data_IF_635374913218
#
_entry.id   IF_635374913218
#
_cell.length_a   1.000
_cell.length_b   1.000
_cell.length_c   1.000
_cell.angle_alpha   90.00
_cell.angle_beta   90.00
_cell.angle_gamma   90.00
#
_symmetry.space_group_name_H-M   'P 1'
#
loop_
_entity.id
_entity.type
_entity.pdbx_description
1 polymer ?
#
# COMPACT_ATOMS: atom_id res chain seq x y z
N UNK A 1 37.88 10.07 11.93
CA UNK A 1 39.04 11.13 11.27
C UNK A 1 38.32 12.57 11.60
N UNK A 2 39.31 13.46 11.67
CA UNK A 2 39.00 14.95 11.85
C UNK A 2 39.12 15.61 10.48
N UNK A 3 37.88 16.48 10.56
CA UNK A 3 38.11 17.40 9.49
C UNK A 3 37.19 18.84 9.72
N UNK A 4 37.03 19.18 8.90
CA UNK A 4 36.52 21.05 9.33
C UNK A 4 35.02 20.58 8.44
N UNK A 5 34.28 21.48 8.65
CA UNK A 5 32.56 21.22 8.42
C UNK A 5 32.20 22.70 7.83
N UNK A 6 31.28 22.63 6.36
CA UNK A 6 30.36 23.63 6.18
C UNK A 6 28.86 23.06 5.74
N UNK A 7 28.05 23.73 6.89
CA UNK A 7 26.65 23.74 5.95
C UNK A 7 26.23 24.91 5.07
N UNK A 8 26.02 23.90 4.32
CA UNK A 8 25.59 24.60 2.44
C UNK A 8 23.98 24.04 2.45
N UNK A 9 22.76 24.89 3.38
CA UNK A 9 21.81 24.24 2.99
C UNK A 9 21.92 23.00 3.55
N UNK A 10 20.88 21.76 2.67
CA UNK A 10 20.63 20.40 3.36
C UNK A 10 22.21 19.62 2.96
N UNK A 11 23.08 20.35 2.72
CA UNK A 11 25.11 19.52 2.21
C UNK A 11 25.77 20.07 3.57
N UNK A 12 26.62 18.97 3.47
CA UNK A 12 27.56 19.14 4.54
C UNK A 12 28.69 19.01 3.86
N UNK A 13 29.98 20.00 3.23
CA UNK A 13 30.67 20.39 2.97
C UNK A 13 32.11 19.74 3.41
N UNK A 14 32.50 18.99 3.31
CA UNK A 14 34.29 18.24 4.57
C UNK A 14 34.90 18.92 4.05
N UNK A 15 36.27 19.18 4.80
CA UNK A 15 37.43 19.48 4.09
C UNK A 15 38.68 19.36 5.34
N UNK A 16 39.99 19.13 5.01
CA UNK A 16 40.90 18.63 5.71
C UNK A 16 40.68 17.24 5.90
N UNK A 17 40.34 15.85 5.26
CA UNK A 17 40.33 14.94 5.42
C UNK A 17 41.36 14.35 4.64
N UNK A 18 42.98 14.86 4.60
CA UNK A 18 44.12 13.55 3.94
C UNK A 18 43.73 12.42 3.75
N UNK A 19 43.41 12.22 2.50
CA UNK A 19 42.89 10.82 1.85
C UNK A 19 41.86 10.24 2.61
N UNK A 20 41.12 10.37 3.48
CA UNK A 20 39.75 9.97 3.59
C UNK A 20 38.77 9.84 3.22
N UNK A 21 38.45 11.13 2.18
CA UNK A 21 37.75 10.78 1.60
C UNK A 21 37.24 9.92 0.05
N UNK A 22 38.74 9.08 -0.65
CA UNK A 22 37.82 8.20 -1.07
C UNK A 22 37.64 6.90 -0.59
N UNK A 23 37.83 6.91 0.80
CA UNK A 23 37.46 5.28 1.52
C UNK A 23 36.10 5.37 1.79
N UNK A 24 35.27 6.77 2.52
CA UNK A 24 34.15 7.45 2.62
C UNK A 24 33.27 7.13 1.25
N UNK A 25 33.83 7.19 0.13
CA UNK A 25 32.97 7.50 -1.18
C UNK A 25 32.92 5.60 -1.51
N UNK A 26 34.07 5.34 -1.20
CA UNK A 26 34.46 4.05 -1.22
C UNK A 26 33.00 2.95 -0.21
N UNK A 27 32.86 3.63 0.61
CA UNK A 27 32.09 3.02 1.92
C UNK A 27 30.61 3.24 1.28
N UNK A 28 30.03 4.10 0.52
CA UNK A 28 29.00 5.14 -0.39
C UNK A 28 28.36 5.56 0.68
N UNK A 29 29.28 6.65 1.06
CA UNK A 29 28.99 8.10 2.14
C UNK A 29 29.75 9.31 0.99
N UNK A 30 28.64 10.10 0.64
CA UNK A 30 28.78 11.35 -0.06
C UNK A 30 29.43 11.16 -1.25
N UNK A 31 29.32 11.99 -2.35
CA UNK A 31 29.89 12.31 -3.48
C UNK A 31 31.08 13.22 -3.60
N UNK A 32 32.06 12.82 -4.29
CA UNK A 32 32.77 13.95 -4.69
C UNK A 32 33.05 14.93 -6.13
N UNK A 33 32.80 16.49 -5.61
CA UNK A 33 32.37 16.88 -6.52
C UNK A 33 33.57 18.31 -6.18
N UNK A 34 34.64 17.79 -6.13
CA UNK A 34 35.76 19.07 -6.06
C UNK A 34 36.34 18.20 -4.85
N UNK A 35 34.93 18.84 -3.89
CA UNK A 35 35.31 18.31 -2.81
C UNK A 35 34.46 17.05 -2.22
N UNK A 36 34.62 16.60 -0.49
CA UNK A 36 33.52 15.72 -0.02
C UNK A 36 32.08 16.56 0.17
N UNK A 37 31.18 16.04 -0.94
CA UNK A 37 29.52 16.69 -0.46
C UNK A 37 29.32 15.60 0.62
N UNK A 38 28.98 15.17 1.93
CA UNK A 38 27.72 14.46 2.65
C UNK A 38 26.21 15.47 2.61
N UNK A 39 25.18 14.19 2.45
CA UNK A 39 24.01 15.09 2.82
C UNK A 39 23.74 15.24 4.10
N UNK A 40 23.11 15.20 5.26
CA UNK A 40 22.73 15.72 6.65
C UNK A 40 22.80 14.38 6.99
N UNK A 41 21.96 13.34 6.83
CA UNK A 41 21.98 12.66 7.47
C UNK A 41 23.25 11.13 6.82
N UNK A 42 24.12 11.34 6.26
CA UNK A 42 25.30 10.72 6.44
C UNK A 42 26.26 11.76 7.25
N UNK A 43 26.56 12.83 7.03
CA UNK A 43 27.13 13.65 8.28
C UNK A 43 26.39 13.27 9.63
N UNK A 44 25.66 13.13 9.80
CA UNK A 44 24.97 13.13 11.14
C UNK A 44 25.00 11.38 11.65
N UNK A 45 25.36 10.50 10.80
CA UNK A 45 25.25 8.63 10.82
C UNK A 45 27.14 8.91 11.32
N UNK A 46 27.98 9.51 10.36
CA UNK A 46 29.61 9.42 10.62
C UNK A 46 29.88 10.67 11.83
N UNK A 47 29.13 11.26 12.20
CA UNK A 47 29.20 11.67 13.35
C UNK A 47 29.00 10.89 14.61
N UNK A 48 27.77 10.52 14.62
CA UNK A 48 27.15 9.63 16.29
C UNK A 48 28.09 8.40 15.91
N UNK A 49 28.48 7.79 15.11
CA UNK A 49 29.19 6.63 15.14
C UNK A 49 30.67 6.70 15.16
N UNK A 50 30.96 8.40 14.96
CA UNK A 50 32.92 8.49 15.40
C UNK A 50 33.55 8.65 14.38
N UNK A 51 33.22 7.92 13.44
CA UNK A 51 33.99 7.32 12.21
C UNK A 51 34.05 9.09 11.66
N UNK A 52 33.93 10.40 11.82
CA UNK A 52 34.31 11.21 11.62
C UNK A 52 33.79 12.61 12.79
N UNK A 53 35.24 13.45 13.03
CA UNK A 53 34.98 14.59 14.01
C UNK A 53 34.91 16.22 13.65
N UNK A 54 34.56 16.31 14.03
CA UNK A 54 34.31 18.21 13.88
C UNK A 54 34.92 18.92 14.69
N UNK A 55 36.01 19.48 14.33
CA UNK A 55 36.23 20.43 15.50
C UNK A 55 35.34 21.69 15.99
N UNK A 56 35.21 21.44 17.43
CA UNK A 56 34.18 22.64 18.20
C UNK A 56 32.99 22.44 17.39
N UNK A 57 32.48 20.94 16.79
CA UNK A 57 30.87 20.67 16.83
C UNK A 57 30.41 19.54 17.10
N UNK A 58 29.48 19.23 18.67
CA UNK A 58 29.52 17.52 18.91
C UNK A 58 28.22 17.24 18.06
N UNK A 59 27.63 15.77 18.14
CA UNK A 59 26.67 15.25 17.52
C UNK A 59 25.28 16.25 17.92
N UNK A 60 25.09 16.27 18.89
CA UNK A 60 23.90 17.01 19.47
C UNK A 60 23.33 18.90 18.82
N UNK A 61 24.60 19.65 18.61
CA UNK A 61 24.93 20.42 17.77
C UNK A 61 24.92 20.61 16.74
N UNK A 62 25.34 19.27 16.03
CA UNK A 62 24.91 19.09 15.02
C UNK A 62 23.82 18.90 14.55
N UNK A 63 22.99 18.41 14.92
CA UNK A 63 21.51 17.52 15.08
C UNK A 63 20.44 19.16 14.80
N UNK A 64 21.17 19.69 16.20
CA UNK A 64 20.25 21.00 15.91
C UNK A 64 20.17 21.83 14.82
N UNK A 65 21.29 22.43 14.66
CA UNK A 65 21.68 22.82 13.13
C UNK A 65 21.29 22.57 12.23
N UNK A 66 21.38 21.21 11.65
CA UNK A 66 20.41 20.05 10.87
C UNK A 66 18.78 20.45 11.27
N UNK A 67 18.74 19.87 12.01
CA UNK A 67 16.65 20.54 12.31
C UNK A 67 16.26 21.77 11.59
N UNK A 68 17.37 22.97 12.29
CA UNK A 68 17.03 24.54 11.56
C UNK A 68 16.80 24.94 10.31
N UNK A 69 18.12 23.78 9.59
CA UNK A 69 17.43 23.77 8.20
C UNK A 69 16.86 23.55 7.69
N UNK A 70 16.68 21.91 7.63
CA UNK A 70 15.27 21.14 7.45
C UNK A 70 14.18 20.74 8.55
N UNK A 71 13.07 21.11 8.72
CA UNK A 71 12.69 20.38 9.75
C UNK A 71 12.48 18.97 9.62
N UNK A 72 12.10 18.34 8.38
CA UNK A 72 11.72 16.81 7.90
C UNK A 72 12.99 16.17 8.43
N UNK A 73 14.76 16.55 8.45
CA UNK A 73 15.72 15.77 8.98
C UNK A 73 15.71 14.94 9.62
N UNK A 74 14.84 14.99 10.96
CA UNK A 74 14.88 14.51 12.14
C UNK A 74 14.73 12.78 12.05
N UNK A 75 13.25 12.93 11.23
CA UNK A 75 12.00 11.70 10.40
C UNK A 75 13.19 10.98 9.72
N UNK A 76 13.51 11.71 8.70
CA UNK A 76 14.81 11.27 7.74
C UNK A 76 16.07 10.23 8.00
N UNK A 77 16.44 11.19 9.42
CA UNK A 77 17.73 10.25 9.79
C UNK A 77 17.48 9.24 10.59
N UNK A 78 16.65 8.68 11.18
CA UNK A 78 15.81 7.87 12.02
C UNK A 78 15.62 6.94 11.04
N UNK A 79 14.62 6.92 9.59
CA UNK A 79 15.27 5.67 8.96
C UNK A 79 16.65 5.48 8.53
N UNK A 80 17.35 6.53 8.27
CA UNK A 80 18.57 6.35 7.70
C UNK A 80 19.74 5.66 8.55
N UNK A 81 19.85 6.01 9.07
CA UNK A 81 19.86 5.16 10.52
C UNK A 81 19.66 3.71 10.91
N UNK A 82 18.56 3.66 10.73
CA UNK A 82 17.77 2.42 11.23
C UNK A 82 18.31 1.19 9.73
N UNK A 83 18.29 1.95 8.48
CA UNK A 83 18.32 0.86 7.70
C UNK A 83 20.03 0.79 7.40
N UNK A 84 21.06 2.14 7.76
CA UNK A 84 22.41 1.53 8.03
C UNK A 84 22.68 0.84 8.97
N UNK A 85 22.27 0.32 10.59
CA UNK A 85 22.16 -0.65 11.36
C UNK A 85 22.04 -2.17 11.05
N UNK A 86 20.64 -2.15 10.27
CA UNK A 86 20.92 -3.06 9.38
C UNK A 86 21.29 -3.91 8.23
N UNK A 87 22.47 -3.03 8.28
CA UNK A 87 24.11 -3.29 7.11
C UNK A 87 23.46 -3.02 5.95
N UNK A 88 21.99 -2.08 5.21
CA UNK A 88 21.93 -1.56 3.97
C UNK A 88 22.76 -0.57 3.64
N UNK A 89 23.09 -0.33 1.82
CA UNK A 89 23.54 0.78 1.40
C UNK A 89 22.39 1.06 1.07
N UNK A 90 22.67 2.90 1.75
CA UNK A 90 21.77 3.56 1.29
C UNK A 90 22.07 4.67 0.66
N UNK A 91 21.00 5.48 -0.16
CA UNK A 91 21.81 6.66 -0.81
C UNK A 91 20.81 7.87 -0.80
N UNK A 92 20.82 9.15 -0.07
CA UNK A 92 19.74 9.90 -0.16
C UNK A 92 19.56 10.60 -1.68
N UNK A 93 18.27 10.79 -2.01
CA UNK A 93 17.71 11.21 -3.22
C UNK A 93 17.91 12.55 -3.12
N UNK A 94 17.87 13.53 -2.28
CA UNK A 94 18.26 15.33 -2.80
C UNK A 94 19.87 15.43 -2.50
N UNK A 95 20.72 14.47 -2.12
CA UNK A 95 22.08 14.69 -2.21
C UNK A 95 22.87 15.21 -3.27
N UNK A 96 22.43 14.85 -4.25
CA UNK A 96 23.35 15.34 -5.06
C UNK A 96 23.20 14.14 -6.37
N UNK A 97 22.58 13.90 -7.70
CA UNK A 97 23.13 13.42 -8.75
C UNK A 97 22.61 12.41 -9.12
N UNK A 98 21.33 12.02 -8.55
CA UNK A 98 20.32 11.22 -9.30
C UNK A 98 19.11 12.07 -10.41
N UNK A 99 19.66 12.21 -11.32
CA UNK A 99 18.20 12.47 -12.60
C UNK A 99 17.39 11.12 -12.27
N UNK A 100 16.14 11.75 -10.90
CA UNK A 100 15.25 11.06 -10.63
C UNK A 100 14.70 11.09 -9.26
N UNK A 101 14.84 12.69 -8.71
CA UNK A 101 14.20 13.33 -7.87
C UNK A 101 13.54 14.56 -8.31
N UNK A 102 11.81 13.65 -8.92
CA UNK A 102 11.48 14.78 -9.35
C UNK A 102 10.90 15.56 -7.86
N UNK A 103 10.63 17.09 -8.59
CA UNK A 103 10.15 18.04 -7.32
C UNK A 103 8.29 17.70 -7.15
N UNK A 104 8.40 16.62 -6.89
CA UNK A 104 7.07 16.08 -5.99
C UNK A 104 6.07 17.16 -5.12
N UNK A 105 5.51 18.35 -5.39
CA UNK A 105 5.09 19.36 -4.68
C UNK A 105 3.92 18.81 -3.92
N UNK A 106 4.17 17.75 -3.60
CA UNK A 106 2.47 16.75 -2.83
C UNK A 106 2.93 17.70 -1.63
N UNK A 107 1.44 17.82 -0.76
CA UNK A 107 0.84 18.08 0.77
C UNK A 107 2.03 16.95 1.61
N UNK A 108 1.78 15.93 0.97
CA UNK A 108 1.71 14.75 2.10
C UNK A 108 4.26 14.38 2.40
N UNK A 109 4.48 15.28 1.64
CA UNK A 109 5.74 14.89 1.73
C UNK A 109 6.77 14.60 0.91
N UNK A 110 7.11 15.69 0.39
CA UNK A 110 8.52 15.80 -0.86
C UNK A 110 8.37 14.37 -2.11
N UNK A 111 9.98 14.79 -2.65
CA UNK A 111 10.16 13.21 -3.52
C UNK A 111 10.44 12.09 -3.04
N UNK A 112 11.38 11.56 -3.82
CA UNK A 112 11.65 10.41 -3.22
C UNK A 112 12.99 10.84 -2.41
N UNK A 113 12.93 9.68 -0.72
CA UNK A 113 13.66 9.72 0.18
C UNK A 113 15.15 9.61 0.10
N UNK A 114 15.10 8.03 0.20
CA UNK A 114 16.27 7.56 -0.16
C UNK A 114 16.25 6.29 -1.71
N UNK A 115 17.26 6.20 -1.81
CA UNK A 115 17.67 4.89 -2.90
C UNK A 115 18.14 3.48 -2.21
N UNK A 116 17.29 2.74 -2.22
CA UNK A 116 17.92 1.07 -1.34
C UNK A 116 18.60 0.39 -2.39
N UNK A 117 19.14 -0.01 -1.99
CA UNK A 117 20.35 -1.10 -2.61
C UNK A 117 20.16 -2.80 -2.12
N UNK A 118 19.91 -3.54 -3.29
CA UNK A 118 19.86 -4.96 -2.32
C UNK A 118 20.75 -5.21 -1.50
N UNK A 119 20.46 -6.29 -0.27
CA UNK A 119 21.13 -6.60 0.69
C UNK A 119 22.40 -6.78 -0.13
N UNK A 120 23.73 -6.63 0.74
CA UNK A 120 25.34 -6.84 0.48
C UNK A 120 25.58 -6.10 -0.77
N UNK A 121 24.73 -5.67 -1.71
CA UNK A 121 26.02 -4.76 -2.29
C UNK A 121 25.96 -3.44 -2.54
N UNK A 122 27.03 -3.60 -2.85
CA UNK A 122 27.64 -1.77 -2.86
C UNK A 122 27.25 -0.53 -3.37
N UNK A 123 27.04 0.15 -3.19
CA UNK A 123 26.71 1.61 -4.57
C UNK A 123 27.58 1.64 -5.94
N UNK A 124 27.42 1.33 -7.04
CA UNK A 124 28.29 1.10 -8.15
C UNK A 124 28.27 -0.15 -8.87
N UNK A 125 27.80 -1.13 -7.62
CA UNK A 125 27.80 -2.87 -8.05
C UNK A 125 26.49 -2.94 -8.76
N UNK A 126 25.37 -2.82 -8.29
CA UNK A 126 24.07 -3.18 -8.74
C UNK A 126 23.61 -1.93 -8.48
N UNK A 127 22.12 -1.50 -9.38
CA UNK A 127 21.42 -0.44 -9.08
C UNK A 127 20.02 -0.67 -7.88
N UNK A 128 19.88 0.87 -7.70
CA UNK A 128 19.00 0.49 -6.32
C UNK A 128 17.85 0.05 -6.84
N UNK A 129 17.24 -1.29 -5.75
CA UNK A 129 16.05 -1.75 -6.12
C UNK A 129 14.89 -1.17 -5.67
N UNK A 130 14.79 -0.33 -4.56
CA UNK A 130 14.18 0.13 -3.98
C UNK A 130 14.45 1.83 -3.64
N UNK A 131 13.43 2.49 -3.69
CA UNK A 131 13.26 3.87 -3.15
C UNK A 131 12.10 3.89 -1.86
N UNK A 132 12.77 4.61 -0.93
CA UNK A 132 11.82 4.51 0.12
C UNK A 132 11.09 6.23 -0.08
N UNK A 133 10.14 6.05 0.54
CA UNK A 133 9.28 7.69 0.58
C UNK A 133 9.39 7.29 2.21
N UNK A 134 9.06 8.20 3.03
CA UNK A 134 9.42 8.50 4.47
C UNK A 134 8.26 9.53 5.17
N UNK A 135 7.75 8.94 6.07
CA UNK A 135 6.52 9.62 6.94
C UNK A 135 6.71 9.83 8.26
N UNK A 136 6.14 10.61 9.00
CA UNK A 136 6.16 11.00 10.22
C UNK A 136 4.06 9.68 10.16
N UNK A 137 4.09 9.29 11.03
CA UNK A 137 2.59 9.09 11.71
C UNK A 137 1.59 9.95 11.72
N UNK A 138 2.51 11.16 11.66
CA UNK A 138 1.27 12.45 12.19
C UNK A 138 1.08 12.88 10.10
N UNK A 139 1.83 12.01 9.64
CA UNK A 139 1.73 13.22 7.79
C UNK A 139 0.25 12.14 7.42
N UNK A 140 -0.31 13.16 6.99
CA UNK A 140 -1.77 12.39 6.06
C UNK A 140 -0.63 12.18 4.79
N UNK A 141 -1.22 10.86 3.89
CA UNK A 141 -1.23 10.08 3.03
C UNK A 141 -2.31 9.94 2.06
N UNK A 142 -2.90 10.70 1.35
CA UNK A 142 -4.03 10.64 -0.15
C UNK A 142 -3.90 9.34 -0.51
N UNK A 143 -4.88 9.00 -1.22
CA UNK A 143 -5.06 7.39 -1.86
C UNK A 143 -4.28 7.66 -3.31
N UNK A 144 -4.72 9.21 -3.56
CA UNK A 144 -4.03 9.58 -5.23
C UNK A 144 -2.63 9.88 -4.93
N UNK A 145 -1.99 9.84 -3.92
CA UNK A 145 -0.33 10.37 -3.79
C UNK A 145 0.11 8.52 -3.81
N UNK A 146 -0.46 7.77 -3.35
CA UNK A 146 -0.20 6.33 -3.43
C UNK A 146 -0.33 5.86 -5.15
N UNK A 147 -1.56 6.34 -5.83
CA UNK A 147 -1.17 6.01 -7.17
C UNK A 147 -0.19 6.48 -7.28
N UNK A 148 0.33 7.87 -7.39
CA UNK A 148 1.28 8.64 -8.05
C UNK A 148 2.71 7.45 -7.84
N UNK A 149 3.01 7.22 -6.51
CA UNK A 149 3.98 6.29 -5.87
C UNK A 149 4.12 5.13 -6.92
N UNK A 150 2.46 4.22 -6.68
CA UNK A 150 2.70 3.41 -7.65
C UNK A 150 3.70 3.45 -9.39
N UNK A 151 2.97 4.36 -10.04
CA UNK A 151 3.72 5.00 -11.33
C UNK A 151 4.82 5.52 -10.73
N UNK A 152 5.51 5.96 -10.12
CA UNK A 152 6.59 6.44 -10.21
C UNK A 152 7.47 4.82 -10.01
N UNK A 153 7.07 4.11 -9.30
CA UNK A 153 7.73 2.73 -8.85
C UNK A 153 7.84 1.75 -10.63
N UNK A 154 7.09 1.80 -11.23
CA UNK A 154 6.66 1.59 -12.61
C UNK A 154 7.48 1.85 -13.55
N UNK A 155 7.89 3.59 -13.57
CA UNK A 155 8.18 3.82 -14.50
C UNK A 155 10.03 3.98 -13.96
N UNK A 156 10.27 3.63 -13.25
CA UNK A 156 11.64 3.30 -12.54
C UNK A 156 11.97 2.19 -12.16
N UNK A 157 10.80 1.19 -12.98
CA UNK A 157 11.39 -0.21 -12.19
C UNK A 157 11.95 -0.77 -11.01
N UNK A 158 11.53 0.61 -10.14
CA UNK A 158 11.89 -0.16 -8.43
C UNK A 158 10.47 -0.27 -7.87
N UNK A 159 11.02 -1.19 -6.54
CA UNK A 159 10.08 -1.04 -5.72
C UNK A 159 9.88 -0.32 -5.02
N UNK A 160 8.21 0.32 -4.57
CA UNK A 160 8.56 1.24 -3.48
C UNK A 160 8.18 0.66 -1.76
N UNK A 161 8.82 1.54 -0.97
CA UNK A 161 8.84 1.15 0.11
C UNK A 161 8.41 2.20 1.00
N UNK A 162 7.51 2.74 1.90
CA UNK A 162 7.01 3.07 3.09
C UNK A 162 7.79 3.35 4.28
N UNK A 163 8.60 4.04 4.81
CA UNK A 163 9.18 3.81 6.16
C UNK A 163 7.97 5.02 6.98
N UNK A 164 7.33 4.34 7.92
CA UNK A 164 6.67 5.35 8.83
C UNK A 164 7.45 5.41 10.01
N UNK A 165 7.67 6.37 10.81
CA UNK A 165 8.02 6.93 12.06
C UNK A 165 7.00 7.25 12.93
N UNK A 166 6.95 6.25 13.98
CA UNK A 166 5.87 7.00 15.07
C UNK A 166 6.47 7.79 15.88
N UNK A 167 5.67 8.48 17.03
CA UNK A 167 6.30 8.80 18.04
C UNK A 167 7.30 8.77 19.01
N UNK A 168 7.63 7.23 19.10
CA UNK A 168 8.63 6.79 20.14
C UNK A 168 10.10 6.70 18.80
N UNK A 169 9.93 6.96 17.86
CA UNK A 169 11.31 7.10 16.77
C UNK A 169 11.52 5.99 16.15
N UNK A 170 10.16 5.17 16.39
CA UNK A 170 10.27 3.81 15.67
C UNK A 170 9.97 3.31 14.32
N UNK A 171 10.90 2.78 13.73
CA UNK A 171 10.53 2.35 12.33
C UNK A 171 9.65 1.23 11.38
N UNK A 172 8.58 1.73 10.81
CA UNK A 172 7.55 0.22 9.80
C UNK A 172 7.97 0.95 8.57
N UNK A 173 8.38 -0.55 8.14
CA UNK A 173 8.36 -0.74 6.78
C UNK A 173 6.90 -0.75 6.24
N UNK A 174 6.47 -0.42 4.58
CA UNK A 174 5.65 -1.09 4.18
C UNK A 174 5.55 -1.38 2.87
N UNK A 175 5.48 -2.32 1.97
CA UNK A 175 5.45 -2.27 0.72
C UNK A 175 4.44 -2.27 0.20
N UNK A 176 4.51 -1.01 -1.10
CA UNK A 176 3.32 -0.64 -1.88
C UNK A 176 3.24 -1.17 -2.75
N UNK A 177 2.44 -2.06 -3.36
CA UNK A 177 2.21 -2.63 -4.35
C UNK A 177 0.66 -2.78 -5.45
N UNK A 178 0.32 -2.73 -6.27
CA UNK A 178 -0.92 -2.91 -6.60
C UNK A 178 -1.34 -4.01 -6.55
N UNK A 179 -2.46 -4.76 -6.02
CA UNK A 179 -3.41 -5.50 -5.44
C UNK A 179 -3.97 -5.91 -6.73
N UNK A 180 -3.92 -7.26 -7.30
CA UNK A 180 -5.10 -7.54 -7.54
C UNK A 180 -5.75 -8.72 -7.08
N UNK A 181 -7.28 -8.94 -7.98
CA UNK A 181 -8.48 -9.70 -7.12
C UNK A 181 -8.41 -10.32 -8.38
N UNK A 182 -8.60 -11.73 -7.88
CA UNK A 182 -9.04 -12.98 -8.96
C UNK A 182 -10.42 -13.76 -7.84
N UNK A 183 -11.03 -13.61 -8.83
CA UNK A 183 -12.38 -14.73 -7.91
C UNK A 183 -11.94 -15.95 -6.99
N UNK A 184 -11.79 -15.82 -6.10
CA UNK A 184 -12.12 -17.93 -5.69
C UNK A 184 -13.25 -18.56 -6.11
N UNK A 185 -13.20 -19.03 -7.48
CA UNK A 185 -13.93 -19.89 -8.20
C UNK A 185 -12.57 -20.84 -7.95
N UNK A 186 -12.82 -22.22 -7.06
CA UNK A 186 -12.45 -23.61 -7.28
C UNK A 186 -10.65 -23.36 -7.14
N UNK A 187 -9.94 -23.15 -5.78
CA UNK A 187 -8.62 -23.65 -5.59
C UNK A 187 -9.09 -25.44 -5.51
N UNK A 188 -8.71 -25.78 -7.21
CA UNK A 188 -8.20 -27.22 -6.64
C UNK A 188 -7.00 -27.61 -6.48
N UNK A 189 -7.25 -28.26 -5.30
CA UNK A 189 -5.85 -28.61 -4.73
C UNK A 189 -5.16 -30.25 -5.20
N UNK A 190 -4.14 -29.21 -5.94
CA UNK A 190 -3.38 -30.31 -7.40
C UNK A 190 -2.58 -30.98 -5.54
N UNK A 191 -3.47 -32.48 -5.73
CA UNK A 191 -2.99 -33.43 -5.42
C UNK A 191 -2.99 -34.62 -6.47
N UNK A 192 -1.90 -34.71 -7.16
CA UNK A 192 -1.99 -35.89 -8.38
C UNK A 192 -2.60 -37.19 -8.22
N UNK A 193 -3.64 -36.88 -9.30
CA UNK A 193 -4.53 -38.06 -9.15
C UNK A 193 -4.91 -38.32 -11.26
N UNK A 194 -4.69 -39.26 -11.67
CA UNK A 194 -4.50 -39.58 -13.11
C UNK A 194 -5.35 -39.40 -14.34
N UNK A 195 -4.52 -38.43 -15.43
CA UNK A 195 -5.38 -37.92 -16.44
C UNK A 195 -6.40 -39.13 -17.46
N UNK A 196 -7.67 -38.95 -16.93
CA UNK A 196 -8.91 -39.64 -17.62
C UNK A 196 -9.72 -39.21 -17.10
N UNK A 197 -10.06 -38.27 -15.70
CA UNK A 197 -11.31 -38.05 -14.89
C UNK A 197 -11.37 -36.62 -15.26
N UNK A 198 -10.28 -35.97 -16.40
CA UNK A 198 -10.82 -34.32 -16.63
C UNK A 198 -11.14 -34.00 -17.67
N UNK A 199 -12.33 -35.23 -18.72
CA UNK A 199 -12.86 -35.10 -19.80
C UNK A 199 -14.35 -34.81 -19.18
N UNK A 200 -14.76 -35.97 -18.19
CA UNK A 200 -15.78 -35.97 -17.24
C UNK A 200 -16.21 -34.99 -16.56
N UNK A 201 -15.75 -34.69 -16.22
CA UNK A 201 -15.52 -33.50 -15.04
C UNK A 201 -15.54 -32.33 -15.76
N UNK A 202 -15.35 -32.03 -17.00
CA UNK A 202 -15.19 -30.57 -17.97
C UNK A 202 -16.94 -30.79 -18.52
N UNK A 203 -17.47 -32.28 -18.85
CA UNK A 203 -19.00 -32.04 -18.97
C UNK A 203 -19.63 -31.96 -18.01
N UNK A 204 -19.55 -32.20 -17.17
CA UNK A 204 -20.03 -32.37 -15.96
C UNK A 204 -20.08 -30.90 -15.44
N UNK A 205 -19.13 -29.98 -15.57
CA UNK A 205 -19.46 -29.05 -15.55
C UNK A 205 -20.17 -27.86 -16.37
N UNK A 206 -19.66 -28.04 -17.10
CA UNK A 206 -20.53 -27.24 -18.45
C UNK A 206 -22.10 -27.59 -18.86
N UNK A 207 -22.07 -28.91 -18.33
CA UNK A 207 -23.46 -29.63 -18.11
C UNK A 207 -23.88 -28.87 -16.71
N UNK A 208 -23.59 -28.49 -15.50
CA UNK A 208 -24.19 -28.00 -14.74
C UNK A 208 -23.74 -26.58 -14.91
N UNK A 209 -23.16 -25.74 -15.43
CA UNK A 209 -22.85 -24.53 -16.27
C UNK A 209 -24.21 -24.21 -16.90
N UNK A 210 -24.48 -25.00 -18.06
CA UNK A 210 -25.59 -24.83 -18.73
C UNK A 210 -27.04 -25.19 -17.99
N UNK A 211 -26.82 -26.19 -17.15
CA UNK A 211 -27.99 -26.60 -16.30
C UNK A 211 -28.58 -25.51 -15.15
N UNK A 212 -27.49 -24.61 -14.72
CA UNK A 212 -27.75 -23.44 -14.73
C UNK A 212 -28.16 -22.10 -14.82
N UNK A 213 -27.48 -21.99 -16.33
CA UNK A 213 -28.48 -20.85 -17.10
C UNK A 213 -29.44 -21.62 -17.98
N UNK A 214 -29.73 -22.77 -17.83
CA UNK A 214 -31.64 -23.07 -18.51
C UNK A 214 -32.05 -23.59 -17.38
N UNK A 215 -31.87 -23.78 -16.04
CA UNK A 215 -32.65 -23.55 -14.60
C UNK A 215 -33.11 -22.04 -14.57
N UNK A 216 -31.92 -20.65 -15.25
CA UNK A 216 -32.50 -19.96 -15.15
C UNK A 216 -33.56 -19.01 -16.34
N UNK A 217 -32.97 -20.06 -17.28
CA UNK A 217 -33.85 -19.79 -18.68
C UNK A 217 -35.45 -20.63 -18.76
N UNK A 218 -35.16 -21.92 -17.82
CA UNK A 218 -36.36 -22.66 -18.04
C UNK A 218 -37.40 -22.09 -16.53
N UNK A 219 -36.81 -21.70 -15.66
CA UNK A 219 -38.07 -20.94 -14.52
C UNK A 219 -37.99 -19.44 -14.83
N UNK A 220 -37.53 -19.27 -16.42
CA UNK A 220 -38.30 -18.06 -16.90
C UNK A 220 -39.79 -18.63 -16.85
N UNK A 221 -39.84 -20.07 -17.41
CA UNK A 221 -40.89 -20.53 -18.06
C UNK A 221 -42.02 -20.83 -17.04
N UNK A 222 -42.83 -20.07 -16.63
CA UNK A 222 -43.77 -20.17 -15.64
C UNK A 222 -43.77 -19.86 -14.10
N UNK A 223 -43.14 -18.94 -13.95
CA UNK A 223 -43.93 -18.86 -12.31
C UNK A 223 -43.47 -17.33 -12.10
N UNK A 224 -44.22 -16.42 -12.13
CA UNK A 224 -43.58 -14.76 -11.91
C UNK A 224 -42.96 -14.66 -10.40
N UNK A 225 -41.94 -14.38 -11.17
CA UNK A 225 -40.81 -14.08 -9.89
C UNK A 225 -41.39 -13.31 -8.69
N UNK A 226 -41.50 -13.66 -7.68
CA UNK A 226 -41.92 -13.43 -6.80
C UNK A 226 -40.91 -12.61 -5.80
N UNK A 227 -40.53 -11.50 -5.93
CA UNK A 227 -39.57 -10.33 -5.69
C UNK A 227 -39.48 -10.53 -3.93
N UNK A 228 -38.71 -10.87 -3.10
CA UNK A 228 -38.62 -11.17 -1.69
C UNK A 228 -38.76 -10.17 -1.15
N UNK A 229 -39.66 -9.74 0.06
CA UNK A 229 -39.73 -8.63 1.05
C UNK A 229 -38.98 -8.66 2.42
N UNK A 230 -38.29 -7.59 1.67
CA UNK A 230 -37.36 -7.21 3.22
C UNK A 230 -37.85 -5.94 3.91
N UNK A 231 -37.22 -5.85 5.20
CA UNK A 231 -37.56 -4.79 5.69
C UNK A 231 -36.45 -4.41 6.16
N UNK A 232 -36.33 -2.87 6.39
CA UNK A 232 -35.23 -1.95 7.20
C UNK A 232 -35.82 -1.65 7.97
N UNK A 233 -34.04 -2.23 9.10
CA UNK A 233 -34.13 -1.65 10.47
C UNK A 233 -32.53 -1.60 10.73
N UNK A 234 -32.96 0.14 11.27
CA UNK A 234 -31.33 0.84 11.17
C UNK A 234 -30.56 1.27 9.98
N UNK A 235 -29.22 0.20 10.29
CA UNK A 235 -28.68 0.09 9.23
C UNK A 235 -28.34 -1.15 8.60
N UNK A 236 -29.74 -2.72 9.03
CA UNK A 236 -29.77 -3.15 8.55
C UNK A 236 -31.21 -3.72 7.32
N UNK A 237 -30.86 -4.68 6.56
CA UNK A 237 -32.25 -4.94 5.78
C UNK A 237 -32.09 -6.30 6.41
N UNK A 238 -33.50 -6.99 6.69
CA UNK A 238 -34.02 -7.96 7.29
C UNK A 238 -34.66 -9.07 6.00
N UNK A 239 -34.08 -9.54 5.26
CA UNK A 239 -34.83 -10.70 3.90
C UNK A 239 -35.86 -11.60 5.19
N UNK A 240 -37.32 -11.36 4.97
CA UNK A 240 -38.25 -12.67 5.66
C UNK A 240 -38.34 -13.86 4.86
N UNK A 241 -38.33 -14.03 3.65
CA UNK A 241 -38.33 -15.01 3.19
C UNK A 241 -37.73 -16.49 3.44
N UNK A 242 -37.67 -17.28 4.23
CA UNK A 242 -36.94 -18.33 4.96
C UNK A 242 -36.31 -19.11 3.35
N UNK A 243 -36.83 -19.32 2.15
CA UNK A 243 -36.45 -20.24 1.23
C UNK A 243 -35.23 -19.29 0.49
N UNK A 244 -35.53 -18.27 0.37
CA UNK A 244 -34.31 -17.30 -0.61
C UNK A 244 -33.05 -16.82 0.76
N UNK A 245 -33.35 -16.70 2.05
CA UNK A 245 -32.33 -16.78 2.86
C UNK A 245 -31.76 -17.70 3.43
N UNK A 246 -32.40 -18.59 3.39
CA UNK A 246 -30.98 -19.80 2.88
C UNK A 246 -30.50 -20.40 2.05
N UNK A 247 -30.88 -19.67 0.94
CA UNK A 247 -30.06 -19.92 -0.32
C UNK A 247 -29.37 -18.67 -0.71
N UNK A 248 -29.57 -17.95 0.15
CA UNK A 248 -28.45 -16.23 -0.26
C UNK A 248 -27.66 -16.81 0.95
N UNK A 249 -28.03 -17.11 1.90
CA UNK A 249 -26.87 -17.30 3.23
C UNK A 249 -25.41 -18.90 2.64
N UNK A 250 -26.28 -20.00 2.45
CA UNK A 250 -25.64 -21.21 2.11
C UNK A 250 -24.77 -21.48 0.86
N UNK A 251 -25.76 -21.04 -0.25
CA UNK A 251 -25.18 -20.68 -1.32
C UNK A 251 -24.24 -19.42 -1.98
N UNK A 252 -24.24 -18.61 -1.67
CA UNK A 252 -23.60 -17.10 -1.95
C UNK A 252 -23.21 -16.72 -0.92
N UNK A 253 -23.34 -16.86 -0.07
CA UNK A 253 -22.46 -16.20 1.09
C UNK A 253 -23.09 -14.93 1.52
N UNK A 254 -23.91 -14.36 1.54
CA UNK A 254 -24.66 -13.09 1.47
C UNK A 254 -25.05 -12.95 3.10
N UNK A 255 -24.51 -11.74 3.75
CA UNK A 255 -25.84 -11.47 5.19
C UNK A 255 -25.00 -12.66 5.96
N UNK A 256 -26.09 -12.37 7.01
CA UNK A 256 -25.51 -13.50 8.54
C UNK A 256 -27.72 -14.20 8.97
N UNK A 257 -27.68 -15.34 8.88
CA UNK A 257 -28.61 -15.89 8.76
C UNK A 257 -29.03 -15.94 10.46
N UNK A 258 -30.49 -15.48 11.02
CA UNK A 258 -30.64 -15.75 12.28
C UNK A 258 -31.12 -17.19 12.80
N UNK A 259 -31.41 -17.43 13.81
CA UNK A 259 -32.38 -18.27 14.09
C UNK A 259 -33.71 -18.31 14.05
N UNK A 260 -34.45 -17.22 13.07
CA UNK A 260 -35.61 -17.45 12.94
C UNK A 260 -35.43 -17.25 11.43
N UNK A 261 -34.79 -17.71 10.62
CA UNK A 261 -34.34 -18.16 9.07
C UNK A 261 -34.72 -17.29 8.77
N UNK A 262 -34.36 -15.65 9.38
CA UNK A 262 -34.21 -14.71 8.39
C UNK A 262 -32.67 -14.07 8.19
N UNK A 263 -32.48 -13.49 6.86
CA UNK A 263 -31.58 -13.22 6.69
C UNK A 263 -31.35 -11.63 7.07
N UNK A 264 -29.94 -11.26 7.79
CA UNK A 264 -29.53 -9.87 8.07
C UNK A 264 -28.35 -9.45 6.93
N UNK A 265 -29.08 -8.80 6.03
CA UNK A 265 -28.12 -7.92 4.73
C UNK A 265 -27.32 -6.17 5.46
N UNK A 266 -26.49 -6.29 5.10
CA UNK A 266 -25.84 -4.96 5.26
C UNK A 266 -26.49 -4.18 3.74
N UNK A 267 -26.36 -2.70 3.84
CA UNK A 267 -26.89 -2.03 2.83
C UNK A 267 -26.52 -2.35 1.20
N UNK A 268 -24.86 -2.43 1.31
CA UNK A 268 -24.18 -3.07 0.18
C UNK A 268 -25.15 -4.06 0.01
N UNK A 269 -25.31 -5.31 0.37
CA UNK A 269 -25.29 -6.48 -0.14
C UNK A 269 -26.97 -6.32 -0.56
N UNK A 270 -27.71 -5.92 0.48
CA UNK A 270 -29.37 -5.77 -0.12
C UNK A 270 -29.32 -4.63 -1.34
N UNK A 271 -28.91 -3.94 -1.34
CA UNK A 271 -28.71 -2.77 -3.00
C UNK A 271 -27.64 -3.64 -3.89
N UNK A 272 -26.86 -4.77 -3.85
CA UNK A 272 -26.67 -5.44 -4.98
C UNK A 272 -27.21 -6.56 -4.99
N UNK A 273 -28.17 -6.96 -4.17
CA UNK A 273 -29.28 -8.04 -4.66
C UNK A 273 -30.85 -7.54 -5.47
N UNK A 274 -30.79 -6.37 -4.31
CA UNK A 274 -32.05 -5.51 -5.20
C UNK A 274 -31.65 -5.05 -6.56
N UNK A 275 -30.66 -4.20 -6.93
CA UNK A 275 -29.99 -4.30 -8.74
C UNK A 275 -29.66 -5.41 -9.59
N UNK A 276 -29.58 -6.83 -9.08
CA UNK A 276 -29.97 -8.03 -9.43
C UNK A 276 -31.75 -8.56 -9.62
N UNK A 277 -32.34 -7.66 -9.04
CA UNK A 277 -33.85 -7.80 -9.18
C UNK A 277 -34.27 -8.84 -8.00
N UNK A 278 -33.71 -9.28 -6.82
CA UNK A 278 -33.91 -10.22 -6.18
C UNK A 278 -34.98 -9.49 -5.06
N UNK A 279 -35.32 -8.61 -4.98
CA UNK A 279 -35.54 -7.88 -3.91
C UNK A 279 -36.91 -6.76 -4.46
N UNK A 280 -37.82 -7.06 -3.42
CA UNK A 280 -39.01 -6.08 -4.12
C UNK A 280 -38.43 -4.51 -4.07
N UNK A 281 -38.21 -3.67 -2.87
CA UNK A 281 -38.09 -2.61 -2.53
C UNK A 281 -36.84 -1.87 -4.11
N UNK A 282 -36.67 -1.16 -4.85
CA UNK A 282 -36.29 -0.83 -5.71
C UNK A 282 -34.71 -0.14 -5.51
N UNK A 283 -33.67 -0.45 -6.09
CA UNK A 283 -32.46 -0.13 -6.34
C UNK A 283 -32.27 1.65 -5.87
N UNK A 284 -33.09 2.27 -6.47
CA UNK A 284 -32.99 3.57 -6.01
C UNK A 284 -33.77 4.01 -4.69
N UNK A 285 -34.19 3.23 -4.24
CA UNK A 285 -35.14 3.41 -2.72
C UNK A 285 -33.75 3.23 -1.93
N UNK A 286 -33.44 1.77 -2.26
CA UNK A 286 -32.10 1.50 -1.33
C UNK A 286 -30.70 1.97 -1.42
N UNK A 287 -30.39 2.67 -2.57
CA UNK A 287 -29.15 4.03 -2.47
C UNK A 287 -29.80 5.09 -1.69
N UNK A 288 -31.31 5.61 -2.15
CA UNK A 288 -31.27 7.00 -1.13
C UNK A 288 -31.65 6.91 0.43
N UNK A 289 -32.51 5.50 0.99
CA UNK A 289 -31.68 5.48 2.35
C UNK A 289 -30.57 5.54 2.90
N UNK A 290 -29.87 4.23 2.15
CA UNK A 290 -28.53 3.97 2.34
C UNK A 290 -27.04 5.32 1.97
N UNK A 291 -27.70 6.31 1.33
CA UNK A 291 -26.64 7.59 1.30
C UNK A 291 -27.23 8.14 2.46
N UNK A 292 -28.46 8.34 2.95
CA UNK A 292 -28.92 9.08 4.00
C UNK A 292 -28.55 8.48 5.92
N UNK A 293 -28.36 7.57 5.49
CA UNK A 293 -27.45 6.82 6.78
C UNK A 293 -26.09 6.91 6.59
N UNK A 294 -25.12 6.47 5.62
CA UNK A 294 -23.71 6.64 5.38
C UNK A 294 -23.27 7.31 3.90
N UNK A 295 -22.58 8.36 4.09
CA UNK A 295 -22.44 9.45 3.41
C UNK A 295 -21.25 8.83 2.18
N UNK A 296 -21.06 8.33 2.84
CA UNK A 296 -19.88 7.37 1.80
C UNK A 296 -20.17 6.08 0.91
N UNK A 297 -21.34 5.45 1.18
CA UNK A 297 -22.20 4.54 0.87
C UNK A 297 -21.73 4.64 -0.50
N UNK A 298 -21.75 4.96 -1.53
CA UNK A 298 -21.77 5.14 -2.91
C UNK A 298 -20.39 4.79 -3.27
N UNK A 299 -19.52 4.93 -2.35
CA UNK A 299 -17.66 4.20 -2.89
C UNK A 299 -18.05 3.08 -2.34
N UNK A 300 -18.22 2.91 -1.37
CA UNK A 300 -18.39 1.45 -0.51
C UNK A 300 -18.91 0.62 -1.63
N UNK A 301 -20.30 0.85 -1.83
CA UNK A 301 -21.21 0.09 -2.95
C UNK A 301 -20.28 0.02 -4.03
N UNK A 302 -19.58 0.58 -5.12
CA UNK A 302 -19.02 0.73 -5.74
C UNK A 302 -18.21 -0.22 -6.20
N UNK A 303 -17.37 -0.21 -4.73
CA UNK A 303 -15.94 -1.41 -4.22
C UNK A 303 -16.89 -2.52 -4.36
N UNK A 304 -17.59 -2.85 -3.22
CA UNK A 304 -18.33 -4.35 -3.05
C UNK A 304 -18.61 -4.73 -4.75
N UNK A 305 -19.66 -4.03 -5.30
CA UNK A 305 -19.73 -4.54 -6.78
C UNK A 305 -18.64 -4.94 -7.51
N UNK A 306 -17.67 -4.50 -7.40
CA UNK A 306 -16.64 -4.50 -8.48
C UNK A 306 -16.16 -6.00 -8.30
N UNK A 307 -16.14 -6.38 -6.21
CA UNK A 307 -15.43 -7.21 -5.92
C UNK A 307 -16.48 -8.92 -5.69
N UNK A 308 -17.68 -8.17 -6.38
CA UNK A 308 -18.53 -9.55 -6.13
C UNK A 308 -18.46 -9.61 -7.80
N UNK A 309 -18.11 -8.94 -8.92
CA UNK A 309 -17.97 -9.09 -10.46
C UNK A 309 -16.83 -10.01 -10.62
N UNK A 310 -16.02 -10.01 -9.51
CA UNK A 310 -14.81 -10.87 -9.70
C UNK A 310 -14.40 -12.25 -9.50
#
# INVERSE_FOLDING_TARGET
MRGEFRLLGEKVVVTGLEGAEADLVGKGYGRKKGRLELSLEEAAFLLETGRLQIKQLNFKEFLERALSVSPRFGVRYLVYRDLKDRGYAVQPAGGGGGRGGGRGGGRGGGGVGFWLYPRGAKPGEKPAKYFIRIFSELDFLALSELGELLALAENMRKESILAVVDAESDVTYYELKEAKFEGLQGEKKAGKRERGEEEEEQEVEQEVEQEVEQEVEEEQGKEEKKKAKVSLLGDRVVLLDAGLAESLYKKHFYGKLTKERRLLLSFVEATYLSKAGLLETSFKQFVEHATAVESDFLEKYAVYEDLRAN
#
